data_IF_248693212291
#
_entry.id   IF_248693212291
#
_cell.length_a   1.000
_cell.length_b   1.000
_cell.length_c   1.000
_cell.angle_alpha   90.00
_cell.angle_beta   90.00
_cell.angle_gamma   90.00
#
_symmetry.space_group_name_H-M   'P 1'
#
loop_
_entity.id
_entity.type
_entity.pdbx_description
1 polymer ?
#
# COMPACT_ATOMS: atom_id res chain seq x y z
N UNK A 1 26.89 10.28 4.20
CA UNK A 1 25.82 9.75 4.23
C UNK A 1 24.90 9.01 2.84
N UNK A 2 24.87 8.19 2.52
CA UNK A 2 24.49 7.48 1.91
C UNK A 2 23.04 7.81 1.38
N UNK A 3 22.60 8.44 0.40
CA UNK A 3 21.25 8.50 -0.49
C UNK A 3 20.55 6.81 -0.33
N UNK A 4 19.94 6.84 -0.03
CA UNK A 4 19.14 5.23 -0.41
C UNK A 4 18.41 5.90 -1.42
N UNK A 5 18.72 5.06 -2.56
CA UNK A 5 18.55 5.23 -4.03
C UNK A 5 16.54 4.51 -3.72
N UNK A 6 15.45 5.27 -3.09
CA UNK A 6 14.12 4.91 -3.11
C UNK A 6 14.33 4.06 -4.65
N UNK A 7 14.58 2.93 -4.66
CA UNK A 7 14.09 2.22 -5.87
C UNK A 7 12.73 1.56 -5.81
N UNK A 8 11.94 1.27 -6.42
CA UNK A 8 10.58 0.33 -6.17
C UNK A 8 11.13 -0.40 -6.37
N UNK A 9 10.88 -1.93 -5.07
CA UNK A 9 11.40 -2.97 -5.14
C UNK A 9 11.11 -3.88 -6.40
N UNK A 10 9.84 -3.42 -7.14
CA UNK A 10 9.49 -3.52 -8.38
C UNK A 10 9.13 -3.09 -9.76
N UNK A 11 9.41 -3.28 -10.58
CA UNK A 11 8.93 -2.93 -11.88
C UNK A 11 7.13 -3.24 -12.32
N UNK A 12 6.40 -2.24 -12.57
CA UNK A 12 5.64 -3.24 -13.25
C UNK A 12 5.37 -3.63 -14.23
N UNK A 13 5.40 -4.83 -14.46
CA UNK A 13 5.72 -5.63 -15.74
C UNK A 13 4.85 -5.19 -16.38
N UNK A 14 5.63 -5.39 -18.12
CA UNK A 14 4.39 -4.79 -19.42
C UNK A 14 3.41 -5.07 -20.06
N UNK A 15 2.92 -6.43 -18.79
CA UNK A 15 1.71 -7.20 -19.32
C UNK A 15 0.94 -7.19 -18.30
N UNK A 16 1.68 -6.19 -17.19
CA UNK A 16 0.67 -6.37 -15.75
C UNK A 16 -0.49 -5.74 -16.44
N UNK A 17 -1.83 -5.53 -16.33
CA UNK A 17 -3.27 -5.10 -16.13
C UNK A 17 -3.83 -5.09 -14.70
N UNK A 18 -3.62 -3.59 -14.51
CA UNK A 18 -3.93 -3.46 -12.85
C UNK A 18 -5.77 -3.71 -12.71
N UNK A 19 -6.06 -4.58 -12.00
CA UNK A 19 -7.21 -4.84 -11.92
C UNK A 19 -8.11 -3.74 -10.83
N UNK A 20 -9.32 -3.72 -10.91
CA UNK A 20 -10.04 -2.36 -10.63
C UNK A 20 -9.85 -2.86 -8.99
N UNK A 21 -9.88 -1.58 -8.61
CA UNK A 21 -9.59 -1.33 -7.26
C UNK A 21 -7.95 -1.40 -6.73
N UNK A 22 -7.11 -1.61 -7.72
CA UNK A 22 -5.91 -1.41 -6.99
C UNK A 22 -5.33 0.12 -6.51
N UNK A 23 -4.58 0.13 -5.47
CA UNK A 23 -4.44 0.89 -5.17
C UNK A 23 -2.57 0.98 -5.17
N UNK A 24 -2.37 2.45 -5.65
CA UNK A 24 -0.73 2.46 -5.92
C UNK A 24 0.33 2.67 -4.73
N UNK A 25 -0.25 1.76 -3.53
CA UNK A 25 1.14 1.98 -2.69
C UNK A 25 2.50 1.70 -2.71
N UNK A 26 2.86 2.35 -2.22
CA UNK A 26 4.44 2.28 -2.16
C UNK A 26 5.04 2.40 -0.72
N UNK A 27 6.56 1.30 -0.66
CA UNK A 27 7.27 1.33 0.78
C UNK A 27 7.09 2.79 1.58
N UNK A 28 6.54 2.63 2.57
CA UNK A 28 6.64 3.57 3.88
C UNK A 28 5.24 4.40 3.57
N UNK A 29 4.41 4.13 2.43
CA UNK A 29 3.13 4.67 3.03
C UNK A 29 2.36 4.12 3.83
N UNK A 30 1.32 5.40 4.48
CA UNK A 30 0.02 5.39 5.60
C UNK A 30 -1.11 4.95 5.05
N UNK A 31 -1.18 3.77 5.65
CA UNK A 31 -2.27 3.57 5.47
C UNK A 31 -3.38 2.87 6.65
N UNK A 32 -4.66 2.53 6.86
CA UNK A 32 -5.76 2.24 7.71
C UNK A 32 -6.50 0.84 7.79
N UNK A 33 -6.60 -0.24 8.41
CA UNK A 33 -7.40 -1.44 8.73
C UNK A 33 -8.72 -0.84 8.26
N UNK A 34 -9.68 -1.30 7.02
CA UNK A 34 -10.40 -1.09 7.06
C UNK A 34 -11.69 -2.05 7.27
N UNK A 35 -11.15 -3.53 8.19
CA UNK A 35 -11.73 -4.59 8.34
C UNK A 35 -10.97 -5.08 9.68
N UNK A 36 -11.25 -6.01 10.59
CA UNK A 36 -10.71 -6.53 11.82
C UNK A 36 -9.74 -7.32 10.59
N UNK A 37 -8.43 -7.33 11.46
CA UNK A 37 -7.61 -8.63 11.08
C UNK A 37 -7.36 -9.07 12.40
N UNK A 38 -6.63 -10.69 12.15
CA UNK A 38 -5.61 -11.25 13.17
C UNK A 38 -5.31 -10.22 14.01
N UNK A 39 -5.36 -9.62 15.00
CA UNK A 39 -4.51 -8.59 16.23
C UNK A 39 -4.42 -7.40 15.46
N UNK A 40 -5.40 -7.11 14.86
CA UNK A 40 -5.76 -5.81 14.05
C UNK A 40 -6.78 -5.34 13.61
N UNK A 41 -7.59 -4.53 14.92
CA UNK A 41 -8.50 -3.74 14.78
C UNK A 41 -8.97 -3.26 13.78
N UNK A 42 -10.08 -2.96 13.16
CA UNK A 42 -10.78 -1.96 12.44
C UNK A 42 -10.46 -0.81 12.69
N UNK A 43 -9.72 0.10 11.33
CA UNK A 43 -9.22 1.75 12.06
C UNK A 43 -7.92 1.76 12.41
N UNK A 44 -6.83 0.56 12.85
CA UNK A 44 -5.91 0.57 13.26
C UNK A 44 -4.87 1.03 12.01
N UNK A 45 -3.94 1.64 12.29
CA UNK A 45 -3.02 2.53 11.48
C UNK A 45 -1.46 1.68 11.17
N UNK A 46 -1.55 1.64 10.25
CA UNK A 46 0.04 0.89 9.55
C UNK A 46 0.65 1.56 8.87
N UNK A 47 2.18 0.93 8.72
CA UNK A 47 3.04 1.64 7.32
C UNK A 47 3.51 0.18 6.38
N UNK A 48 3.31 0.29 5.05
CA UNK A 48 3.59 -0.61 4.18
C UNK A 48 5.25 -0.67 4.42
N UNK A 49 5.41 -2.40 4.47
CA UNK A 49 6.76 -2.89 4.75
C UNK A 49 7.31 -3.10 3.24
N UNK A 50 6.31 -3.71 2.78
CA UNK A 50 6.91 -4.31 1.37
C UNK A 50 4.98 -4.12 0.54
N UNK A 51 5.17 -3.83 -0.70
CA UNK A 51 4.79 -3.47 -1.82
C UNK A 51 5.15 -4.61 -3.14
N UNK A 52 4.48 -5.51 -3.26
CA UNK A 52 4.96 -6.51 -4.44
C UNK A 52 4.01 -7.19 -5.13
N UNK A 53 3.84 -7.47 -6.41
CA UNK A 53 2.74 -7.84 -7.65
C UNK A 53 2.90 -8.00 -8.59
N UNK A 54 1.64 -8.84 -9.24
CA UNK A 54 1.61 -9.16 -10.69
C UNK A 54 0.98 -8.26 -11.59
N UNK A 55 -0.09 -8.74 -11.66
CA UNK A 55 -1.46 -8.30 -11.74
C UNK A 55 -2.23 -7.89 -10.80
N UNK A 56 -1.84 -8.65 -9.24
CA UNK A 56 -2.62 -8.23 -8.12
C UNK A 56 -1.19 -7.57 -6.98
N UNK A 57 -1.36 -6.07 -6.96
CA UNK A 57 -0.65 -5.84 -5.87
C UNK A 57 -1.06 -6.40 -4.69
N UNK A 58 -0.03 -7.32 -3.53
CA UNK A 58 -0.08 -7.26 -2.71
C UNK A 58 0.55 -6.51 -1.45
N UNK A 59 0.05 -5.76 -0.44
CA UNK A 59 0.90 -5.37 0.48
C UNK A 59 1.23 -5.97 2.11
N UNK A 60 2.26 -5.95 2.40
CA UNK A 60 2.74 -6.20 3.99
C UNK A 60 2.91 -5.13 4.45
N UNK A 61 1.83 -4.66 5.73
CA UNK A 61 1.44 -3.39 6.23
C UNK A 61 2.32 -3.58 7.83
N UNK A 62 3.30 -3.30 8.58
CA UNK A 62 3.30 -3.33 10.05
C UNK A 62 2.22 -2.11 10.67
N UNK A 63 1.91 -2.45 11.21
CA UNK A 63 0.73 -1.98 12.36
C UNK A 63 1.10 -1.26 13.34
N UNK A 64 0.42 -0.26 13.86
CA UNK A 64 1.04 0.49 14.99
C UNK A 64 0.58 -0.29 16.34
N UNK A 65 -0.20 -1.57 16.51
CA UNK A 65 -0.07 -2.45 17.34
C UNK A 65 1.26 -3.70 17.36
N UNK A 66 2.01 -3.40 16.52
CA UNK A 66 3.07 -4.34 16.45
C UNK A 66 2.80 -5.61 15.23
N UNK A 67 1.73 -5.65 14.85
CA UNK A 67 1.72 -6.50 14.46
C UNK A 67 1.41 -6.62 12.64
N UNK A 68 2.54 -7.40 12.05
CA UNK A 68 2.63 -7.17 10.85
C UNK A 68 1.76 -8.23 9.92
N UNK A 69 1.03 -7.91 8.76
CA UNK A 69 0.13 -8.59 7.96
C UNK A 69 0.59 -8.58 6.63
N UNK A 70 0.36 -9.58 5.86
CA UNK A 70 0.76 -9.58 4.76
C UNK A 70 -0.55 -10.10 3.70
N UNK A 71 -0.17 -10.41 2.51
CA UNK A 71 -1.17 -10.66 1.52
C UNK A 71 -2.36 -8.99 1.36
N UNK A 72 -1.95 -8.04 1.80
CA UNK A 72 -3.77 -7.08 1.93
C UNK A 72 -3.47 -6.40 0.44
N UNK A 73 -4.36 -5.94 0.42
CA UNK A 73 -5.12 -5.46 -1.02
C UNK A 73 -6.15 -4.08 -0.59
N UNK A 74 -6.61 -3.67 -1.31
CA UNK A 74 -7.65 -2.24 -1.27
C UNK A 74 -9.00 -2.83 -0.68
N UNK A 75 -9.72 -4.32 -0.01
CA UNK A 75 -10.25 -4.55 0.53
C UNK A 75 -9.75 -4.27 1.73
N UNK A 76 -9.14 -4.40 2.26
CA UNK A 76 -8.41 -4.60 3.49
C UNK A 76 -7.68 -2.92 3.86
N UNK A 77 -7.48 -2.41 3.57
CA UNK A 77 -6.65 -1.00 3.31
C UNK A 77 -6.88 0.42 2.84
N UNK A 78 -7.13 1.10 3.70
CA UNK A 78 -7.64 2.74 2.89
C UNK A 78 -6.48 3.08 3.20
N UNK A 79 -5.67 3.99 2.34
CA UNK A 79 -4.81 5.49 1.97
C UNK A 79 -4.67 6.54 2.95
N UNK A 80 -4.31 6.74 3.86
CA UNK A 80 -4.54 7.85 4.66
C UNK A 80 -3.42 8.90 4.63
N UNK A 81 -4.00 10.29 5.20
CA UNK A 81 -2.89 11.33 5.20
C UNK A 81 -2.14 11.97 4.11
N UNK A 82 -1.02 11.81 3.88
CA UNK A 82 0.12 12.05 2.80
C UNK A 82 -0.08 11.25 1.78
N UNK A 83 -0.22 10.20 1.81
CA UNK A 83 -0.54 8.69 0.93
C UNK A 83 -2.17 9.01 0.22
N UNK A 84 -3.32 9.19 0.91
CA UNK A 84 -4.56 9.58 0.37
C UNK A 84 -4.26 11.05 -0.41
N UNK A 85 -3.45 11.55 0.15
CA UNK A 85 -3.70 12.94 -0.84
C UNK A 85 -2.42 13.23 -2.08
N UNK A 86 -0.97 11.71 -2.30
CA UNK A 86 -0.94 11.83 -3.58
C UNK A 86 -1.46 11.26 -4.34
N UNK A 87 -2.24 10.18 -4.05
CA UNK A 87 -2.72 9.27 -4.65
C UNK A 87 -4.06 10.05 -5.34
N UNK A 88 -4.90 10.79 -4.75
CA UNK A 88 -5.91 11.28 -5.15
C UNK A 88 -5.36 12.61 -6.49
N UNK A 89 -3.77 12.95 -6.14
CA UNK A 89 -3.25 13.65 -7.38
C UNK A 89 -2.82 13.63 -8.13
N UNK A 90 -2.37 11.91 -8.15
CA UNK A 90 -1.94 10.81 -9.14
C UNK A 90 -3.16 10.91 -10.19
N UNK A 91 -4.46 10.33 -9.84
CA UNK A 91 -5.37 9.97 -10.47
C UNK A 91 -5.86 11.37 -10.66
N UNK A 92 -5.93 12.66 -10.65
CA UNK A 92 -6.05 13.88 -11.22
C UNK A 92 -5.52 13.83 -12.35
N UNK A 93 -4.18 13.50 -12.65
CA UNK A 93 -3.10 13.68 -13.60
C UNK A 93 -3.33 12.90 -14.63
N UNK A 94 -4.05 11.32 -14.49
CA UNK A 94 -4.44 10.41 -15.39
C UNK A 94 -5.57 10.27 -15.95
N UNK A 95 -6.34 11.45 -15.60
CA UNK A 95 -7.73 11.85 -16.31
C UNK A 95 -7.41 13.01 -17.38
#
# INVERSE_FOLDING_TARGET
MSKTKNMPLWKPHALAHPHEGQIDLKLGDTVMSTVDLDGVELGTHGKVVLANGFNWQRYRVLFVTGHERGDLDHRHLAPIGKTARRLAREAKRAL
#
